data_IF_505124893310
#
_entry.id   IF_505124893310
#
_cell.length_a   1.000
_cell.length_b   1.000
_cell.length_c   1.000
_cell.angle_alpha   90.00
_cell.angle_beta   90.00
_cell.angle_gamma   90.00
#
_symmetry.space_group_name_H-M   'P 1'
#
loop_
_entity.id
_entity.type
_entity.pdbx_description
1 polymer ?
#
# COMPACT_ATOMS: atom_id res chain seq x y z
N UNK A 1 -6.19 -19.72 38.41
CA UNK A 1 -5.53 -19.81 37.03
C UNK A 1 -4.35 -18.93 36.72
N UNK A 2 -3.42 -19.37 35.80
CA UNK A 2 -2.01 -18.87 35.86
C UNK A 2 -2.41 -17.84 34.61
N UNK A 3 -1.78 -16.51 35.02
CA UNK A 3 -1.68 -14.92 34.62
C UNK A 3 -1.54 -15.64 32.88
N UNK A 4 -0.78 -16.45 32.67
CA UNK A 4 -0.16 -17.06 30.64
C UNK A 4 -1.74 -17.92 30.58
N UNK A 5 -2.44 -18.44 31.10
CA UNK A 5 -3.94 -19.25 30.86
C UNK A 5 -4.80 -18.55 30.45
N UNK A 6 -4.58 -17.36 31.37
CA UNK A 6 -5.86 -15.90 30.72
C UNK A 6 -5.59 -15.59 29.71
N UNK A 7 -4.51 -15.29 29.70
CA UNK A 7 -4.00 -14.73 27.96
C UNK A 7 -4.29 -15.34 26.86
N UNK A 8 -4.05 -16.27 27.18
CA UNK A 8 -4.38 -17.99 25.69
C UNK A 8 -5.60 -17.63 25.33
N UNK A 9 -6.80 -17.63 26.77
CA UNK A 9 -8.27 -17.60 26.84
C UNK A 9 -8.83 -16.02 26.44
N UNK A 10 -7.74 -14.64 26.79
CA UNK A 10 -8.27 -13.59 26.17
C UNK A 10 -8.44 -13.30 24.79
N UNK A 11 -7.55 -14.30 24.21
CA UNK A 11 -7.58 -13.82 22.43
C UNK A 11 -8.66 -14.51 22.37
N UNK A 12 -9.89 -13.72 21.78
CA UNK A 12 -11.34 -14.31 21.69
C UNK A 12 -12.10 -12.79 21.46
N UNK A 13 -12.56 -12.97 20.30
CA UNK A 13 -13.44 -12.17 19.78
C UNK A 13 -14.95 -11.29 21.18
N UNK A 14 -15.23 -12.29 22.23
CA UNK A 14 -15.82 -11.64 23.20
C UNK A 14 -15.45 -11.00 24.07
N UNK A 15 -13.87 -11.12 23.83
CA UNK A 15 -13.18 -10.75 25.19
C UNK A 15 -11.40 -9.88 24.46
N UNK A 16 -12.02 -8.89 23.40
CA UNK A 16 -11.24 -7.98 22.63
C UNK A 16 -10.48 -7.32 23.96
N UNK A 17 -11.32 -6.59 25.13
CA UNK A 17 -10.85 -5.82 26.23
C UNK A 17 -9.98 -6.15 26.95
N UNK A 18 -10.05 -7.48 27.33
CA UNK A 18 -9.17 -8.34 27.99
C UNK A 18 -8.21 -9.00 27.69
N UNK A 19 -7.64 -8.54 26.52
CA UNK A 19 -6.79 -8.97 25.25
C UNK A 19 -6.22 -8.01 25.22
N UNK A 20 -6.97 -6.81 25.11
CA UNK A 20 -5.54 -5.38 25.01
C UNK A 20 -4.80 -5.12 26.45
N UNK A 21 -6.08 -5.51 27.67
CA UNK A 21 -5.46 -4.74 28.76
C UNK A 21 -4.41 -5.87 28.86
N UNK A 22 -4.15 -7.39 28.34
CA UNK A 22 -2.24 -8.01 28.56
C UNK A 22 -1.80 -7.61 27.86
N UNK A 23 -2.06 -6.89 26.66
CA UNK A 23 -0.76 -6.11 25.49
C UNK A 23 -0.99 -4.74 26.08
N UNK A 24 -1.23 -4.39 27.07
CA UNK A 24 -0.65 -2.78 27.94
C UNK A 24 -0.03 -3.33 28.70
N UNK A 25 -0.57 -3.89 29.89
CA UNK A 25 0.20 -4.76 30.70
C UNK A 25 1.88 -5.16 30.58
N UNK A 26 1.80 -5.52 29.08
CA UNK A 26 2.97 -5.89 28.80
C UNK A 26 4.03 -4.45 28.54
N UNK A 27 3.36 -3.60 28.09
CA UNK A 27 4.27 -2.39 28.50
C UNK A 27 4.11 -1.89 29.20
N UNK A 28 3.66 -2.16 30.21
CA UNK A 28 3.64 -0.94 32.12
C UNK A 28 4.91 -1.86 32.90
N UNK A 29 5.92 -0.95 33.25
CA UNK A 29 7.21 -1.29 33.83
C UNK A 29 6.52 -1.75 35.26
N UNK A 30 5.62 -1.47 35.47
CA UNK A 30 4.98 -1.61 37.35
C UNK A 30 4.23 -2.68 37.21
N UNK A 31 3.95 -3.92 36.67
CA UNK A 31 3.46 -5.30 36.36
C UNK A 31 3.45 -6.12 35.60
N UNK A 32 4.67 -6.35 35.24
CA UNK A 32 5.11 -7.32 33.71
C UNK A 32 4.49 -8.52 33.13
N UNK A 33 3.44 -8.44 32.61
CA UNK A 33 2.98 -9.46 31.73
C UNK A 33 3.69 -9.50 30.79
N UNK A 34 5.67 -9.76 30.62
CA UNK A 34 6.19 -9.90 29.52
C UNK A 34 5.46 -10.88 28.04
N UNK A 35 5.75 -10.64 27.34
CA UNK A 35 5.06 -11.48 26.40
C UNK A 35 6.46 -11.78 25.52
N UNK A 36 7.34 -11.16 26.04
CA UNK A 36 8.78 -11.75 25.25
C UNK A 36 9.39 -13.20 26.03
N UNK A 37 8.93 -12.88 27.11
CA UNK A 37 9.19 -14.57 28.07
C UNK A 37 7.98 -15.39 27.85
N UNK A 38 6.89 -14.95 27.87
CA UNK A 38 5.63 -16.31 27.55
C UNK A 38 5.44 -17.06 26.54
N UNK A 39 5.59 -15.93 25.07
CA UNK A 39 5.73 -16.67 24.30
C UNK A 39 6.92 -17.49 23.87
N UNK A 40 7.81 -17.73 24.00
CA UNK A 40 9.39 -18.54 23.96
C UNK A 40 8.95 -19.61 24.35
N UNK A 41 8.13 -19.82 25.96
CA UNK A 41 7.88 -20.23 26.47
C UNK A 41 6.81 -21.73 25.86
N UNK A 42 5.90 -21.45 24.85
CA UNK A 42 4.86 -21.94 24.33
C UNK A 42 5.17 -23.31 23.66
N UNK A 43 4.43 -24.14 23.93
CA UNK A 43 4.76 -24.95 23.30
C UNK A 43 4.10 -24.98 21.43
N UNK A 44 4.60 -25.41 21.09
CA UNK A 44 4.40 -25.63 18.84
C UNK A 44 3.09 -25.26 18.84
N UNK A 45 2.38 -26.57 19.76
CA UNK A 45 0.94 -26.49 19.44
C UNK A 45 -0.03 -25.34 19.61
N UNK A 46 0.45 -24.63 20.98
CA UNK A 46 0.35 -23.43 21.83
C UNK A 46 0.35 -22.08 21.38
N UNK A 47 1.51 -22.20 20.49
CA UNK A 47 1.33 -21.13 19.37
C UNK A 47 0.56 -20.83 18.66
N UNK A 48 0.92 -22.21 17.53
CA UNK A 48 -0.21 -22.39 16.44
C UNK A 48 -1.68 -21.90 17.02
N UNK A 49 -2.58 -22.80 18.14
CA UNK A 49 -3.44 -22.53 18.39
C UNK A 49 -3.62 -20.37 18.92
N UNK A 50 -2.77 -20.43 19.70
CA UNK A 50 -2.98 -18.53 19.54
C UNK A 50 -2.67 -17.82 18.54
N UNK A 51 -2.35 -18.20 17.89
CA UNK A 51 -2.30 -17.36 16.02
C UNK A 51 -3.31 -17.55 15.48
N UNK A 52 -3.99 -18.97 15.45
CA UNK A 52 -5.40 -19.16 15.07
C UNK A 52 -6.36 -18.32 15.63
N UNK A 53 -6.20 -18.19 17.04
CA UNK A 53 -7.62 -17.56 17.91
C UNK A 53 -6.50 -16.04 17.65
N UNK A 54 -5.56 -15.40 17.63
CA UNK A 54 -5.30 -14.11 16.69
C UNK A 54 -6.05 -13.86 15.81
N UNK A 55 -6.07 -14.41 14.55
CA UNK A 55 -6.37 -14.38 13.04
C UNK A 55 -7.95 -14.42 13.34
N UNK A 56 -8.63 -15.43 14.47
CA UNK A 56 -10.17 -15.51 14.44
C UNK A 56 -10.56 -13.68 14.53
N UNK A 57 -9.67 -13.51 16.09
CA UNK A 57 -9.91 -12.09 16.47
C UNK A 57 -9.99 -10.93 15.92
N UNK A 58 -9.04 -11.01 14.97
CA UNK A 58 -8.80 -10.11 14.04
C UNK A 58 -10.31 -10.16 12.98
N UNK A 59 -10.05 -11.27 12.59
CA UNK A 59 -11.14 -11.35 11.58
C UNK A 59 -12.36 -10.82 12.05
N UNK A 60 -13.17 -11.39 13.21
CA UNK A 60 -14.31 -10.88 13.75
C UNK A 60 -14.07 -9.10 14.06
N UNK A 61 -12.99 -8.64 14.61
CA UNK A 61 -13.15 -7.49 14.96
C UNK A 61 -13.33 -6.06 14.02
N UNK A 62 -12.73 -6.75 12.56
CA UNK A 62 -12.61 -5.92 11.60
C UNK A 62 -13.92 -6.39 10.72
N UNK A 63 -14.24 -7.46 10.84
CA UNK A 63 -16.18 -7.43 10.49
C UNK A 63 -17.00 -6.52 11.18
N UNK A 64 -16.86 -6.27 12.52
CA UNK A 64 -17.44 -5.79 13.10
C UNK A 64 -17.41 -4.47 13.43
N UNK A 65 -16.35 -3.85 13.09
CA UNK A 65 -15.60 -2.39 12.70
C UNK A 65 -14.96 -2.27 11.70
N UNK A 66 -15.77 -2.13 10.47
CA UNK A 66 -15.70 -2.62 9.30
C UNK A 66 -14.42 -0.80 8.89
N UNK A 67 -13.51 -1.58 7.57
CA UNK A 67 -12.30 -0.67 7.75
C UNK A 67 -12.50 0.78 7.19
N UNK A 68 -14.13 0.90 6.84
CA UNK A 68 -14.76 2.25 6.24
C UNK A 68 -14.86 3.18 6.93
N UNK A 69 -15.01 2.84 8.44
CA UNK A 69 -15.05 3.63 9.51
C UNK A 69 -14.09 4.57 10.26
N UNK A 70 -12.59 3.83 9.59
CA UNK A 70 -11.43 4.36 10.25
C UNK A 70 -11.01 5.38 9.89
N UNK A 71 -11.67 6.33 8.94
CA UNK A 71 -11.51 7.90 8.54
C UNK A 71 -12.55 8.65 8.76
N UNK A 72 -13.54 7.56 9.52
CA UNK A 72 -14.71 8.75 10.05
C UNK A 72 -15.10 9.36 11.01
N UNK A 73 -14.13 9.43 11.78
CA UNK A 73 -13.77 10.42 13.09
C UNK A 73 -13.95 11.56 12.83
N UNK A 74 -13.58 11.82 11.08
CA UNK A 74 -13.13 13.43 11.34
C UNK A 74 -14.12 13.87 9.78
N UNK A 75 -15.31 13.66 9.39
CA UNK A 75 -16.48 13.98 8.33
C UNK A 75 -17.25 15.21 9.10
N UNK A 76 -17.38 15.11 10.54
CA UNK A 76 -18.24 16.37 10.89
C UNK A 76 -17.14 17.75 10.47
N UNK A 77 -17.71 18.34 9.33
CA UNK A 77 -17.78 19.59 9.07
C UNK A 77 -18.48 20.65 10.13
N UNK A 78 -17.45 20.91 11.45
CA UNK A 78 -18.38 21.87 12.36
C UNK A 78 -17.45 22.55 12.25
N UNK A 79 -17.81 23.57 12.24
CA UNK A 79 -16.05 25.26 11.88
C UNK A 79 -15.67 25.57 13.08
N UNK A 80 -14.44 25.59 12.80
CA UNK A 80 -14.03 26.57 13.63
C UNK A 80 -13.92 25.91 15.28
N UNK A 81 -14.35 25.26 15.60
CA UNK A 81 -13.60 24.95 16.77
C UNK A 81 -12.46 24.34 17.05
N UNK A 82 -11.15 24.26 16.95
CA UNK A 82 -9.91 23.56 16.95
C UNK A 82 -10.36 22.69 18.80
N UNK A 83 -11.08 21.62 18.47
CA UNK A 83 -11.72 20.67 19.85
C UNK A 83 -10.48 20.19 19.79
N UNK A 84 -8.90 20.16 21.00
CA UNK A 84 -8.05 19.68 21.56
C UNK A 84 -8.54 18.41 21.25
N UNK A 85 -7.61 17.66 20.12
CA UNK A 85 -7.53 15.88 19.74
C UNK A 85 -6.78 15.69 20.76
N UNK A 86 -7.31 14.88 21.83
CA UNK A 86 -6.28 14.40 22.90
C UNK A 86 -5.40 13.59 22.29
N UNK A 87 -4.03 13.38 23.37
CA UNK A 87 -3.51 12.13 22.73
C UNK A 87 -3.58 11.45 22.62
N UNK A 88 -4.47 10.57 23.07
CA UNK A 88 -5.72 9.44 22.89
C UNK A 88 -6.10 8.83 21.14
N UNK A 89 -6.00 10.09 20.30
CA UNK A 89 -5.85 10.05 18.97
C UNK A 89 -4.65 9.76 18.08
N UNK A 90 -3.48 9.38 18.07
CA UNK A 90 -2.54 8.85 17.35
C UNK A 90 -2.91 7.37 16.31
N UNK A 91 -3.89 7.09 16.78
CA UNK A 91 -4.43 5.71 16.04
C UNK A 91 -3.15 5.07 14.51
N UNK A 92 -3.07 6.14 13.88
CA UNK A 92 -1.92 5.83 13.01
C UNK A 92 -0.90 5.87 12.91
N UNK A 93 -0.82 5.52 14.32
CA UNK A 93 1.02 5.37 15.08
C UNK A 93 1.05 3.82 14.94
N UNK A 94 -0.12 2.95 15.14
CA UNK A 94 -0.44 1.50 14.88
C UNK A 94 -0.03 0.99 13.44
N UNK A 95 0.17 2.11 12.27
CA UNK A 95 0.13 0.76 10.83
C UNK A 95 1.90 0.25 10.86
N UNK A 96 2.90 0.56 11.47
CA UNK A 96 3.75 -0.57 11.72
C UNK A 96 4.33 -1.58 12.07
N UNK A 97 3.65 -1.99 13.06
CA UNK A 97 2.62 -2.86 14.12
C UNK A 97 2.00 -3.53 13.03
N UNK A 98 0.80 -2.86 12.34
CA UNK A 98 -0.38 -3.32 11.99
C UNK A 98 0.49 -3.93 10.35
N UNK A 99 1.36 -3.59 9.87
CA UNK A 99 1.32 -4.09 8.60
C UNK A 99 3.00 -5.64 8.93
N UNK A 100 3.75 -5.22 10.13
CA UNK A 100 3.52 -6.60 10.37
C UNK A 100 2.94 -7.72 10.61
N UNK A 101 1.89 -7.16 11.52
CA UNK A 101 0.92 -8.24 11.74
C UNK A 101 0.19 -8.80 10.29
N UNK A 102 -0.03 -7.95 9.01
CA UNK A 102 -0.27 -8.43 8.20
C UNK A 102 0.54 -9.12 7.26
N UNK A 103 1.88 -8.94 7.48
CA UNK A 103 3.28 -9.76 7.18
C UNK A 103 2.93 -11.24 7.49
N UNK A 104 2.60 -11.55 9.05
CA UNK A 104 2.63 -12.44 9.36
C UNK A 104 1.43 -13.48 9.14
N UNK A 105 0.46 -12.50 8.95
CA UNK A 105 -1.41 -13.57 8.49
C UNK A 105 -0.85 -13.84 7.34
N UNK A 106 0.11 -12.52 6.03
CA UNK A 106 0.07 -13.33 5.16
C UNK A 106 1.03 -14.52 4.30
N UNK A 107 1.85 -14.43 5.03
CA UNK A 107 2.70 -15.53 5.04
C UNK A 107 2.35 -16.82 5.34
N UNK A 108 1.51 -17.00 6.18
CA UNK A 108 0.30 -18.04 6.72
C UNK A 108 -0.36 -18.30 5.88
N UNK A 109 -1.33 -17.33 4.92
CA UNK A 109 -2.02 -18.11 4.73
C UNK A 109 -1.35 -18.57 3.36
N UNK A 110 -0.49 -17.41 2.52
CA UNK A 110 0.28 -18.24 1.09
C UNK A 110 1.28 -19.46 0.83
N UNK A 111 1.68 -19.72 2.42
CA UNK A 111 3.16 -20.76 2.48
C UNK A 111 1.72 -22.20 2.84
N UNK A 112 0.37 -22.30 2.81
CA UNK A 112 0.08 -23.20 3.29
C UNK A 112 -0.96 -23.20 2.42
N UNK A 113 -1.37 -24.86 1.78
CA UNK A 113 -2.12 -25.21 0.97
C UNK A 113 -3.27 -25.32 0.99
N UNK A 114 -3.99 -24.76 0.91
CA UNK A 114 -5.44 -24.88 1.78
C UNK A 114 -6.44 -26.19 1.35
N UNK A 115 -6.62 -27.18 2.43
CA UNK A 115 -7.63 -28.54 2.18
C UNK A 115 -8.97 -28.05 1.44
N UNK A 116 -9.72 -28.83 0.41
CA UNK A 116 -10.68 -27.92 0.10
C UNK A 116 -12.16 -27.71 1.27
N UNK A 117 -11.74 -27.84 2.55
CA UNK A 117 -12.72 -27.58 3.10
C UNK A 117 -12.56 -26.46 3.92
N UNK A 118 -11.34 -25.83 3.44
CA UNK A 118 -10.24 -24.39 4.29
C UNK A 118 -10.20 -23.13 3.14
N UNK A 119 -11.06 -23.33 1.67
CA UNK A 119 -10.70 -22.88 0.82
C UNK A 119 -11.62 -21.17 0.76
N UNK A 120 -12.79 -21.18 0.90
CA UNK A 120 -13.70 -20.43 1.36
C UNK A 120 -12.89 -19.18 2.54
N UNK A 121 -12.61 -19.84 3.76
CA UNK A 121 -11.67 -19.15 4.69
C UNK A 121 -10.35 -18.67 4.42
N UNK A 122 -9.88 -19.39 3.33
CA UNK A 122 -8.76 -18.84 3.03
C UNK A 122 -8.94 -17.20 2.01
N UNK A 123 -9.91 -17.67 1.51
CA UNK A 123 -10.39 -16.59 -0.05
C UNK A 123 -10.78 -15.21 0.81
N UNK A 124 -11.51 -15.62 2.05
CA UNK A 124 -11.95 -14.31 3.36
C UNK A 124 -11.22 -13.95 3.56
N UNK A 125 -10.17 -14.82 4.32
CA UNK A 125 -9.18 -14.68 5.27
C UNK A 125 -8.15 -13.15 3.93
N UNK A 126 -7.30 -13.68 2.79
CA UNK A 126 -7.23 -12.57 1.74
C UNK A 126 -7.58 -11.52 1.21
N UNK A 127 -9.05 -11.69 1.22
CA UNK A 127 -9.46 -10.40 1.21
C UNK A 127 -9.44 -9.26 2.19
N UNK A 128 -9.96 -9.84 3.41
CA UNK A 128 -9.93 -9.69 4.96
C UNK A 128 -8.13 -8.65 5.10
N UNK A 129 -7.48 -9.08 4.31
CA UNK A 129 -5.78 -8.76 4.33
C UNK A 129 -5.97 -7.45 3.20
N UNK A 130 -6.11 -7.82 1.99
CA UNK A 130 -6.39 -6.95 1.21
C UNK A 130 -6.92 -5.59 1.55
N UNK A 131 -8.12 -5.75 2.10
CA UNK A 131 -9.19 -4.60 2.61
C UNK A 131 -8.10 -3.85 3.51
N UNK A 132 -7.52 -4.27 4.85
CA UNK A 132 -7.09 -4.02 5.61
C UNK A 132 -5.35 -3.13 4.87
N UNK A 133 -4.67 -3.53 3.82
CA UNK A 133 -3.62 -3.46 3.45
C UNK A 133 -3.86 -2.02 2.49
N UNK A 134 -5.28 -2.32 1.98
CA UNK A 134 -5.90 -0.53 1.09
C UNK A 134 -6.34 0.27 2.17
N UNK A 135 -6.11 -0.06 3.30
CA UNK A 135 -6.81 1.01 4.65
C UNK A 135 -5.45 2.30 5.40
N UNK A 136 -4.40 0.83 5.29
CA UNK A 136 -3.25 1.40 5.55
C UNK A 136 -3.01 2.42 4.57
N UNK A 137 -2.11 1.92 3.53
CA UNK A 137 -2.21 3.04 2.33
C UNK A 137 -3.51 4.41 1.97
N UNK A 138 -4.50 4.22 2.49
CA UNK A 138 -5.75 5.45 2.49
C UNK A 138 -4.94 6.11 3.98
N UNK A 139 -5.10 5.73 4.94
CA UNK A 139 -4.43 5.82 6.23
C UNK A 139 -2.99 7.03 5.73
N UNK A 140 -1.74 6.68 5.24
CA UNK A 140 -0.84 7.37 5.35
C UNK A 140 -1.39 8.34 4.39
N UNK A 141 -2.22 8.06 3.32
CA UNK A 141 -2.25 9.03 2.13
C UNK A 141 -3.32 10.29 3.00
N UNK A 142 -3.90 9.84 3.77
CA UNK A 142 -4.49 11.07 4.61
C UNK A 142 -3.94 11.92 5.17
N UNK A 143 -2.48 11.58 5.97
CA UNK A 143 -2.64 12.10 7.10
C UNK A 143 -1.10 12.89 6.55
N UNK A 144 -0.27 12.31 5.10
CA UNK A 144 0.35 13.56 4.54
C UNK A 144 -0.86 14.47 3.86
N UNK A 145 -1.64 14.46 3.54
CA UNK A 145 -2.81 15.64 3.29
C UNK A 145 -3.07 16.76 4.61
N UNK A 146 -3.32 15.77 5.47
CA UNK A 146 -3.87 16.78 6.90
C UNK A 146 -2.96 17.11 7.48
N UNK A 147 -1.94 16.89 7.65
CA UNK A 147 -0.30 17.37 8.16
C UNK A 147 0.87 16.72 7.44
N UNK A 148 1.83 17.47 6.65
CA UNK A 148 2.53 16.96 6.28
C UNK A 148 3.85 16.15 6.81
N UNK A 149 4.10 16.55 7.91
CA UNK A 149 5.51 16.42 9.12
C UNK A 149 4.87 14.47 9.56
N UNK A 150 3.63 15.36 10.30
CA UNK A 150 3.31 14.08 10.57
C UNK A 150 3.31 12.61 9.40
N UNK A 151 2.45 12.81 8.38
CA UNK A 151 2.24 12.19 7.17
C UNK A 151 3.94 11.94 6.48
N UNK A 152 4.72 12.52 6.51
CA UNK A 152 5.96 12.42 6.36
C UNK A 152 6.94 11.25 7.32
N UNK A 153 6.31 11.44 8.51
CA UNK A 153 6.97 10.31 9.75
C UNK A 153 6.60 9.29 9.80
N UNK A 154 5.16 9.59 9.36
CA UNK A 154 4.68 8.10 9.18
C UNK A 154 5.60 7.00 8.11
N UNK A 155 5.37 7.82 7.15
CA UNK A 155 6.11 7.07 5.67
C UNK A 155 7.43 6.53 6.22
N UNK A 156 7.76 7.12 6.82
CA UNK A 156 9.53 6.77 6.73
C UNK A 156 9.33 5.84 8.39
N UNK A 157 8.38 5.43 8.92
CA UNK A 157 8.50 4.69 10.42
C UNK A 157 7.81 3.26 9.43
N UNK A 158 7.08 3.48 8.93
CA UNK A 158 6.25 2.31 7.95
C UNK A 158 7.46 1.97 6.96
N UNK A 159 8.52 2.62 6.34
CA UNK A 159 9.04 1.72 5.00
C UNK A 159 9.62 0.19 5.31
N UNK A 160 10.03 0.12 6.39
CA UNK A 160 10.56 -1.53 6.50
C UNK A 160 9.50 -2.52 6.74
N UNK A 161 8.64 -2.23 7.50
CA UNK A 161 7.03 -3.00 7.93
C UNK A 161 6.37 -3.01 6.60
N UNK A 162 6.82 -2.12 5.56
CA UNK A 162 5.92 -1.91 4.46
C UNK A 162 6.51 -3.13 3.41
N UNK A 163 8.10 -2.94 3.26
CA UNK A 163 9.07 -3.83 2.72
C UNK A 163 9.06 -5.07 2.84
N UNK A 164 8.87 -5.63 4.05
CA UNK A 164 8.30 -7.09 4.70
C UNK A 164 7.12 -7.71 4.45
N UNK A 165 6.45 -6.72 4.33
CA UNK A 165 5.08 -7.32 3.35
C UNK A 165 4.87 -7.44 2.40
N UNK A 166 5.73 -6.74 1.59
CA UNK A 166 5.89 -7.10 0.57
C UNK A 166 6.44 -7.92 0.19
N UNK A 167 7.84 -8.68 0.42
CA UNK A 167 8.33 -9.83 0.47
C UNK A 167 7.75 -10.86 0.71
N UNK A 168 6.58 -11.06 1.24
CA UNK A 168 5.55 -11.99 0.99
C UNK A 168 4.98 -13.12 0.29
N UNK A 169 5.04 -11.86 -1.69
CA UNK A 169 4.66 -12.13 -2.42
C UNK A 169 5.76 -13.43 -3.02
N UNK A 170 6.87 -13.95 -2.26
CA UNK A 170 7.98 -14.92 -2.84
C UNK A 170 7.18 -16.06 -2.35
N UNK A 171 6.19 -16.25 -1.57
CA UNK A 171 5.37 -17.50 -1.15
C UNK A 171 4.73 -17.36 -2.18
N UNK A 172 4.05 -16.94 -3.00
CA UNK A 172 3.25 -17.02 -4.44
C UNK A 172 4.05 -16.87 -5.43
N UNK A 173 3.73 -18.27 -6.54
CA UNK A 173 4.35 -18.01 -7.85
C UNK A 173 3.51 -17.51 -8.73
N UNK A 174 2.19 -17.42 -8.83
CA UNK A 174 1.17 -16.98 -9.62
C UNK A 174 0.57 -15.52 -9.50
N UNK A 175 -0.05 -14.97 -10.34
CA UNK A 175 -1.33 -13.44 -9.89
C UNK A 175 -2.44 -14.61 -8.95
N UNK A 176 -2.36 -14.19 -7.78
CA UNK A 176 -3.50 -14.47 -6.77
C UNK A 176 -4.46 -13.48 -6.72
N UNK A 177 -5.34 -13.67 -5.56
CA UNK A 177 -6.27 -12.28 -5.27
C UNK A 177 -5.65 -11.32 -4.52
N UNK A 178 -4.60 -12.31 -3.37
CA UNK A 178 -3.78 -11.44 -3.10
C UNK A 178 -2.94 -10.42 -3.36
N UNK A 179 -2.00 -10.84 -4.09
CA UNK A 179 -1.01 -10.01 -5.16
C UNK A 179 -2.06 -8.78 -5.97
N UNK A 180 -3.64 -9.18 -6.71
CA UNK A 180 -3.95 -8.25 -7.28
C UNK A 180 -4.46 -7.43 -6.10
N UNK A 181 -5.15 -7.81 -5.39
CA UNK A 181 -5.60 -6.52 -4.06
C UNK A 181 -4.66 -5.81 -3.57
N UNK A 182 -3.24 -6.50 -3.33
CA UNK A 182 -2.39 -5.24 -2.82
C UNK A 182 -1.37 -4.71 -3.53
N UNK A 183 -1.50 -5.13 -5.33
CA UNK A 183 -0.60 -4.07 -6.07
C UNK A 183 -1.10 -3.20 -6.21
N UNK A 184 -2.77 -3.29 -6.63
CA UNK A 184 -3.93 -2.55 -7.34
C UNK A 184 -4.01 -1.38 -6.33
N UNK A 185 -3.60 -1.76 -5.33
CA UNK A 185 -4.19 -0.50 -4.19
C UNK A 185 -2.86 0.06 -4.09
N UNK A 186 -1.32 -0.46 -4.47
CA UNK A 186 0.05 0.50 -4.34
C UNK A 186 -0.46 1.70 -5.83
N UNK A 187 -0.62 0.84 -7.01
CA UNK A 187 -0.33 1.41 -8.07
C UNK A 187 -1.93 2.63 -8.46
N UNK A 188 -2.44 1.85 -7.34
CA UNK A 188 -4.07 3.72 -7.42
C UNK A 188 -3.41 4.55 -6.57
N UNK A 189 -2.66 4.04 -5.11
CA UNK A 189 -2.16 5.10 -4.65
C UNK A 189 -1.03 5.83 -5.03
N UNK A 190 -0.45 5.14 -5.60
CA UNK A 190 1.30 5.91 -6.12
C UNK A 190 0.80 7.13 -7.92
N UNK A 191 -0.05 6.21 -8.73
CA UNK A 191 -0.91 7.24 -9.54
C UNK A 191 -1.80 8.45 -9.27
N UNK A 192 -2.29 8.18 -8.36
CA UNK A 192 -3.20 9.19 -7.53
C UNK A 192 -2.65 10.42 -7.25
N UNK A 193 -1.75 10.18 -5.67
CA UNK A 193 -0.62 10.85 -5.56
C UNK A 193 0.04 11.67 -6.43
N UNK A 194 1.12 11.24 -7.31
CA UNK A 194 1.74 12.24 -8.70
C UNK A 194 0.63 12.51 -9.35
N UNK A 195 -0.65 12.33 -9.71
CA UNK A 195 -1.44 12.80 -10.74
C UNK A 195 -1.82 13.90 -9.98
N UNK A 196 -2.15 13.88 -8.66
CA UNK A 196 -2.27 15.59 -7.82
C UNK A 196 -1.74 16.75 -7.83
N UNK A 197 -0.05 16.04 -7.72
CA UNK A 197 0.71 17.09 -7.88
C UNK A 197 0.78 17.30 -9.02
N UNK A 198 1.02 16.66 -10.23
CA UNK A 198 0.29 17.18 -11.31
C UNK A 198 -0.38 18.14 -11.62
N UNK A 199 -1.13 17.67 -11.43
CA UNK A 199 -2.80 18.78 -11.49
C UNK A 199 -2.64 20.25 -10.72
N UNK A 200 -1.59 20.46 -9.28
CA UNK A 200 -1.33 21.53 -9.14
C UNK A 200 -0.67 22.44 -10.14
N UNK A 201 -0.03 21.81 -10.99
CA UNK A 201 0.82 22.81 -11.92
C UNK A 201 0.51 24.05 -12.69
N UNK A 202 1.20 25.42 -12.28
CA UNK A 202 0.73 25.90 -13.07
C UNK A 202 1.16 26.57 -14.57
N UNK A 203 0.30 26.96 -15.00
CA UNK A 203 0.89 27.44 -16.48
C UNK A 203 2.28 28.04 -17.30
N UNK A 204 2.76 28.30 -15.57
CA UNK A 204 4.03 29.09 -16.00
C UNK A 204 5.03 27.93 -15.74
N UNK A 205 4.94 26.92 -14.75
CA UNK A 205 5.89 25.93 -14.40
C UNK A 205 5.48 25.10 -15.03
N UNK A 206 7.20 24.37 -15.51
CA UNK A 206 7.74 23.45 -16.93
C UNK A 206 7.12 21.94 -15.79
N UNK A 207 6.68 20.94 -16.28
CA UNK A 207 6.43 19.47 -16.10
C UNK A 207 7.54 19.01 -16.19
N UNK A 208 8.60 19.05 -15.10
CA UNK A 208 9.95 18.61 -14.94
C UNK A 208 10.01 16.59 -15.02
N UNK A 209 10.64 16.12 -16.01
CA UNK A 209 10.80 15.14 -15.93
C UNK A 209 11.37 14.58 -14.23
N UNK A 210 11.15 13.95 -14.06
CA UNK A 210 11.93 13.21 -12.45
C UNK A 210 13.27 12.24 -13.04
N UNK A 211 14.39 12.64 -12.03
CA UNK A 211 15.44 11.83 -12.12
C UNK A 211 15.35 10.67 -10.89
N UNK A 212 15.08 10.90 -9.85
CA UNK A 212 14.94 10.13 -8.91
C UNK A 212 13.96 9.64 -8.20
N UNK A 213 13.77 8.99 -7.16
CA UNK A 213 12.76 8.32 -6.70
C UNK A 213 12.00 10.08 -5.93
N UNK A 214 12.85 10.93 -5.34
CA UNK A 214 12.72 11.82 -4.44
C UNK A 214 12.05 12.93 -4.76
N UNK A 215 12.30 12.76 -6.31
CA UNK A 215 11.75 13.53 -7.21
C UNK A 215 10.15 13.34 -7.13
N UNK A 216 9.36 12.36 -6.63
CA UNK A 216 7.92 12.15 -6.33
C UNK A 216 7.21 12.51 -5.31
N UNK A 217 6.24 12.88 -4.96
CA UNK A 217 5.43 13.25 -4.12
C UNK A 217 5.58 12.00 -3.41
N UNK A 218 5.27 12.26 -1.43
CA UNK A 218 6.06 11.79 -0.58
C UNK A 218 5.38 10.08 -0.62
N UNK A 219 4.30 9.83 -0.51
CA UNK A 219 3.66 8.67 -0.95
C UNK A 219 4.12 7.72 -2.10
N UNK A 220 3.79 8.47 -3.29
CA UNK A 220 4.78 7.70 -4.09
C UNK A 220 6.40 7.07 -3.95
N UNK A 221 7.06 8.39 -3.21
CA UNK A 221 8.35 8.24 -3.14
C UNK A 221 9.07 7.16 -2.31
N UNK A 222 7.86 6.56 -1.17
CA UNK A 222 7.95 5.49 0.11
C UNK A 222 7.83 4.59 -0.80
N UNK A 223 6.45 4.45 -1.29
CA UNK A 223 6.12 3.09 -2.40
C UNK A 223 7.22 2.89 -3.39
N UNK A 224 7.48 3.48 -3.57
CA UNK A 224 8.89 3.39 -5.06
C UNK A 224 9.79 2.84 -4.58
N UNK A 225 10.37 3.77 -3.56
CA UNK A 225 11.67 3.45 -2.64
C UNK A 225 11.43 2.03 -2.24
N UNK A 226 10.62 1.33 -1.42
CA UNK A 226 10.44 0.19 -0.82
C UNK A 226 10.50 -0.59 -1.80
N UNK A 227 9.59 -1.01 -2.81
CA UNK A 227 9.45 -1.77 -4.28
C UNK A 227 10.66 -2.21 -4.82
N UNK A 228 11.30 -1.11 -5.45
CA UNK A 228 12.69 -0.92 -5.79
C UNK A 228 14.32 -2.03 -5.62
N UNK A 229 13.66 -2.06 -3.89
CA UNK A 229 14.45 -3.18 -3.44
C UNK A 229 14.24 -4.59 -3.93
N UNK A 230 13.43 -4.98 -4.74
CA UNK A 230 13.29 -6.28 -4.80
C UNK A 230 12.86 -6.18 -6.25
N UNK A 231 13.60 -6.81 -7.20
CA UNK A 231 13.18 -7.19 -8.53
C UNK A 231 11.42 -7.71 -8.52
N UNK A 232 11.32 -9.03 -7.96
CA UNK A 232 9.90 -9.69 -7.68
C UNK A 232 8.80 -9.11 -7.69
N UNK A 233 9.22 -8.12 -6.38
CA UNK A 233 8.12 -6.78 -5.95
C UNK A 233 7.89 -5.99 -6.73
N UNK A 234 8.85 -5.54 -7.95
CA UNK A 234 8.42 -4.52 -9.03
C UNK A 234 8.33 -5.20 -10.04
N UNK A 235 8.43 -6.36 -10.55
CA UNK A 235 7.16 -7.26 -11.08
C UNK A 235 6.29 -7.25 -11.55
N UNK A 236 6.13 -7.94 -10.48
CA UNK A 236 4.13 -7.35 -9.77
C UNK A 236 3.41 -6.38 -9.86
N UNK A 237 4.04 -5.06 -9.62
CA UNK A 237 3.95 -3.90 -9.73
C UNK A 237 3.76 -3.36 -11.39
N UNK A 238 4.70 -3.47 -12.00
CA UNK A 238 4.68 -3.31 -13.24
C UNK A 238 3.66 -4.16 -14.08
N UNK A 239 3.42 -5.48 -13.54
CA UNK A 239 2.18 -6.51 -14.12
C UNK A 239 1.23 -5.97 -13.75
N UNK A 240 0.38 -5.10 -12.69
CA UNK A 240 -0.61 -4.38 -12.19
C UNK A 240 -0.52 -3.45 -12.83
N UNK A 241 0.36 -2.24 -13.14
CA UNK A 241 0.29 -1.41 -14.13
C UNK A 241 -0.05 -1.55 -15.44
N UNK A 242 0.18 -2.23 -15.82
CA UNK A 242 -0.13 -2.75 -17.25
C UNK A 242 -1.83 -3.19 -17.17
N UNK A 243 -2.13 -4.20 -16.37
CA UNK A 243 -3.03 -4.54 -16.14
C UNK A 243 -4.43 -2.76 -16.15
N UNK A 244 -3.88 -1.97 -15.02
CA UNK A 244 -4.79 -0.95 -15.10
C UNK A 244 -4.77 -0.58 -16.29
N UNK A 245 -3.96 0.00 -17.27
CA UNK A 245 -3.61 0.46 -18.64
C UNK A 245 -4.77 0.02 -19.29
N UNK A 246 -5.03 -0.98 -19.13
CA UNK A 246 -5.97 -2.21 -20.04
C UNK A 246 -7.15 -2.07 -19.36
N UNK A 247 -7.52 -1.98 -18.67
CA UNK A 247 -8.62 -2.64 -17.67
C UNK A 247 -9.39 -1.12 -18.01
N UNK A 248 -8.79 0.02 -18.25
CA UNK A 248 -9.37 1.48 -18.54
C UNK A 248 -9.51 2.50 -16.98
N UNK A 249 -8.94 1.53 -16.11
CA UNK A 249 -8.80 2.39 -15.22
C UNK A 249 -8.57 3.67 -14.93
N UNK A 250 -7.27 3.89 -15.84
CA UNK A 250 -6.77 5.03 -15.93
C UNK A 250 -7.25 5.75 -16.89
N UNK A 251 -7.45 6.94 -16.87
CA UNK A 251 -8.40 7.43 -17.98
C UNK A 251 -8.25 9.03 -18.16
N UNK A 252 -7.20 9.92 -17.70
CA UNK A 252 -6.99 10.95 -17.42
C UNK A 252 -5.55 11.32 -18.42
N UNK A 253 -5.30 12.56 -18.82
CA UNK A 253 -3.73 12.24 -19.53
C UNK A 253 -2.66 12.55 -17.66
N UNK A 254 -3.53 13.18 -16.73
CA UNK A 254 -2.96 13.44 -15.52
C UNK A 254 -2.18 11.96 -15.20
N UNK A 255 -2.97 10.99 -15.00
CA UNK A 255 -2.85 9.21 -14.66
C UNK A 255 -1.75 8.58 -15.53
N UNK A 256 -2.11 9.18 -17.24
CA UNK A 256 -1.01 8.67 -17.95
C UNK A 256 0.49 9.24 -17.17
N UNK A 257 0.25 10.76 -17.37
CA UNK A 257 1.61 11.33 -17.00
C UNK A 257 2.28 11.02 -15.96
N UNK A 258 1.57 10.63 -14.89
CA UNK A 258 2.03 9.85 -13.70
C UNK A 258 2.61 8.50 -13.75
N UNK A 259 1.78 7.43 -15.09
CA UNK A 259 2.57 6.41 -14.86
C UNK A 259 3.42 6.53 -15.99
N UNK A 260 3.78 7.67 -16.64
CA UNK A 260 4.74 7.92 -17.33
C UNK A 260 6.15 8.23 -16.71
N UNK A 261 5.48 9.36 -15.32
CA UNK A 261 6.85 10.08 -14.01
C UNK A 261 7.07 8.64 -13.22
N UNK A 262 7.16 7.40 -13.03
CA UNK A 262 7.06 6.02 -12.26
C UNK A 262 7.86 5.21 -13.44
N UNK A 263 7.28 5.18 -14.65
CA UNK A 263 8.28 4.39 -15.79
C UNK A 263 9.80 5.00 -15.80
N UNK A 264 9.86 6.43 -15.89
CA UNK A 264 10.55 7.09 -15.70
C UNK A 264 11.90 7.17 -14.67
N UNK A 265 11.17 6.74 -13.33
CA UNK A 265 12.17 6.23 -12.03
C UNK A 265 12.87 4.76 -12.72
N UNK A 266 11.86 3.70 -12.88
CA UNK A 266 12.23 2.62 -12.56
C UNK A 266 12.86 2.44 -13.95
N UNK A 267 13.03 2.92 -15.14
CA UNK A 267 13.98 2.44 -16.16
C UNK A 267 15.08 2.95 -16.31
N UNK A 268 16.02 3.31 -15.03
CA UNK A 268 17.33 3.06 -14.21
C UNK A 268 17.49 1.62 -14.44
N UNK A 269 16.70 1.25 -14.31
CA UNK A 269 17.29 -0.27 -14.42
C UNK A 269 16.77 -0.78 -15.34
N UNK A 270 18.34 -1.74 -15.79
CA UNK A 270 17.88 -2.72 -16.62
C UNK A 270 17.24 -3.80 -17.08
N UNK A 271 16.82 -4.27 -15.39
CA UNK A 271 16.48 -5.55 -15.72
C UNK A 271 14.54 -5.89 -15.90
N UNK A 272 14.10 -4.52 -16.49
CA UNK A 272 12.98 -4.66 -16.89
C UNK A 272 12.38 -3.95 -18.13
N UNK A 273 13.44 -4.02 -19.13
CA UNK A 273 13.13 -3.14 -20.41
C UNK A 273 12.10 -3.39 -21.52
N UNK A 274 11.86 -4.96 -21.13
CA UNK A 274 10.25 -5.66 -21.86
C UNK A 274 9.08 -4.90 -21.18
N UNK A 275 9.22 -4.96 -19.60
CA UNK A 275 8.29 -4.69 -19.10
C UNK A 275 7.36 -3.42 -19.28
N UNK A 276 8.67 -2.30 -19.07
CA UNK A 276 8.48 -0.59 -19.73
C UNK A 276 8.37 -0.73 -21.25
N UNK A 277 8.99 -0.97 -21.87
CA UNK A 277 8.59 -0.56 -23.07
C UNK A 277 6.85 -1.37 -23.78
N UNK A 278 6.53 -2.61 -23.16
CA UNK A 278 5.18 -3.11 -23.43
C UNK A 278 4.21 -1.69 -22.45
N UNK A 279 4.50 -1.65 -21.61
CA UNK A 279 3.32 -0.21 -20.83
C UNK A 279 3.59 1.08 -21.39
N UNK A 280 4.92 1.19 -21.51
CA UNK A 280 5.23 2.64 -22.42
C UNK A 280 4.37 2.32 -23.61
N UNK A 281 4.34 1.62 -24.43
CA UNK A 281 3.78 1.74 -25.55
C UNK A 281 1.86 1.68 -25.61
N UNK A 282 1.95 0.94 -24.75
CA UNK A 282 -0.06 1.22 -23.68
C UNK A 282 0.03 2.52 -23.66
N UNK A 283 1.13 3.12 -22.57
CA UNK A 283 0.49 4.76 -22.69
C UNK A 283 0.44 5.51 -23.39
N UNK A 284 1.12 5.34 -24.49
CA UNK A 284 1.53 6.27 -25.78
C UNK A 284 0.16 5.99 -26.79
N UNK A 285 -0.60 4.77 -26.78
CA UNK A 285 -1.32 4.38 -27.23
C UNK A 285 -3.20 4.96 -26.64
N UNK A 286 -3.16 4.82 -25.08
CA UNK A 286 -3.82 5.49 -24.82
C UNK A 286 -4.06 7.32 -24.56
N UNK A 287 -3.02 7.48 -24.47
CA UNK A 287 -2.57 8.95 -24.71
C UNK A 287 -3.18 9.69 -26.45
N UNK A 288 -2.74 9.28 -27.34
CA UNK A 288 -2.77 9.41 -28.53
C UNK A 288 -4.57 9.34 -28.96
N UNK A 289 -5.21 8.22 -28.11
CA UNK A 289 -6.08 8.28 -28.66
C UNK A 289 -7.13 9.13 -27.55
N UNK A 290 -6.81 9.70 -26.38
CA UNK A 290 -7.39 10.84 -25.88
C UNK A 290 -7.29 11.90 -26.28
N UNK A 291 -6.24 12.52 -26.97
CA UNK A 291 -5.62 13.35 -27.37
C UNK A 291 -6.84 13.56 -29.07
N UNK A 292 -6.91 12.63 -29.94
CA UNK A 292 -7.78 12.75 -31.02
C UNK A 292 -8.96 13.12 -30.78
N UNK A 293 -9.42 12.90 -29.58
CA UNK A 293 -11.05 12.91 -29.30
C UNK A 293 -10.76 14.62 -28.98
N UNK A 294 -9.87 14.74 -27.84
CA UNK A 294 -10.30 15.88 -27.32
C UNK A 294 -9.41 17.34 -27.38
N UNK A 295 -8.33 17.21 -28.40
CA UNK A 295 -7.29 18.13 -29.06
C UNK A 295 -8.33 19.49 -29.49
N UNK A 296 -9.84 19.16 -29.70
CA UNK A 296 -9.69 20.67 -29.96
C UNK A 296 -10.23 21.98 -28.62
N UNK A 297 -10.56 21.06 -27.39
CA UNK A 297 -11.19 21.84 -26.39
C UNK A 297 -10.22 21.40 -25.52
N UNK A 298 -8.80 21.15 -25.28
CA UNK A 298 -7.76 20.99 -24.02
C UNK A 298 -7.20 22.08 -23.60
N UNK A 299 -7.38 22.85 -22.17
CA UNK A 299 -6.68 23.41 -21.91
C UNK A 299 -5.19 23.35 -22.07
N UNK A 300 -4.36 24.73 -21.83
CA UNK A 300 -2.94 24.79 -22.06
C UNK A 300 -2.15 24.22 -21.04
N UNK A 301 -2.79 23.83 -19.59
CA UNK A 301 -2.15 22.95 -18.74
C UNK A 301 -2.37 21.59 -19.79
N UNK A 302 -3.32 20.57 -19.68
CA UNK A 302 -3.59 19.46 -20.41
C UNK A 302 -2.40 19.53 -21.64
N UNK A 303 -2.55 20.26 -22.40
CA UNK A 303 -1.36 20.66 -23.78
C UNK A 303 -0.19 20.61 -23.07
N UNK A 304 0.03 21.14 -22.27
CA UNK A 304 1.61 21.17 -21.43
C UNK A 304 2.17 19.66 -20.78
N UNK A 305 0.97 19.29 -20.48
CA UNK A 305 0.95 17.70 -19.84
C UNK A 305 1.35 16.56 -20.86
N UNK A 306 0.86 16.49 -21.66
CA UNK A 306 0.59 16.16 -22.69
C UNK A 306 1.86 16.30 -23.41
N UNK A 307 2.34 17.42 -23.98
CA UNK A 307 3.75 17.12 -24.88
C UNK A 307 4.95 16.56 -24.08
N UNK A 308 4.84 16.88 -22.80
CA UNK A 308 5.67 16.36 -21.55
C UNK A 308 6.24 15.16 -21.77
N UNK A 309 4.73 14.53 -21.38
CA UNK A 309 4.23 12.93 -21.43
C UNK A 309 4.69 12.51 -22.61
N UNK A 310 4.33 12.90 -23.84
CA UNK A 310 4.50 12.24 -25.16
C UNK A 310 6.66 12.64 -25.07
N UNK A 311 7.17 13.21 -24.82
CA UNK A 311 8.64 13.40 -24.54
C UNK A 311 9.46 12.37 -23.53
N UNK A 312 8.30 12.32 -22.53
CA UNK A 312 9.11 11.14 -21.47
C UNK A 312 9.03 10.27 -22.51
N UNK A 313 7.70 9.47 -22.96
CA UNK A 313 7.83 8.22 -23.61
C UNK A 313 8.75 7.71 -24.28
N UNK A 314 8.94 9.05 -25.44
CA UNK A 314 10.13 8.73 -26.73
C UNK A 314 11.77 8.45 -25.63
N UNK A 315 11.97 8.96 -24.92
CA UNK A 315 12.92 8.99 -24.03
C UNK A 315 13.21 7.55 -23.66
N UNK A 316 12.23 6.94 -23.12
CA UNK A 316 12.35 5.18 -22.19
C UNK A 316 11.88 5.00 -23.82
N UNK A 317 11.08 4.64 -24.90
CA UNK A 317 11.47 4.06 -25.88
C UNK A 317 12.42 3.80 -26.61
N UNK A 318 13.32 4.74 -26.75
CA UNK A 318 14.73 5.03 -27.12
C UNK A 318 15.54 4.25 -26.53
N UNK A 319 15.86 4.29 -25.40
CA UNK A 319 16.86 3.35 -23.97
C UNK A 319 16.35 1.91 -24.53
N UNK A 320 15.22 2.04 -24.99
CA UNK A 320 14.66 0.09 -24.96
C UNK A 320 15.29 -0.47 -26.15
N UNK A 321 15.30 0.61 -27.35
CA UNK A 321 16.08 -0.23 -28.71
C UNK A 321 17.71 -0.05 -28.62
N UNK A 322 18.76 0.64 -27.68
CA UNK A 322 19.84 0.70 -27.58
C UNK A 322 20.35 -1.20 -27.29
N UNK A 323 20.90 -1.73 -28.26
CA UNK A 323 21.42 -3.11 -27.78
C UNK A 323 22.47 -2.75 -26.81
N UNK A 324 22.79 -3.91 -25.58
CA UNK A 324 23.09 -3.94 -24.65
C UNK A 324 24.71 -3.71 -25.42
N UNK A 325 25.54 -2.98 -25.00
CA UNK A 325 26.90 -2.71 -25.49
C UNK A 325 27.57 -3.89 -23.91
#
# INVERSE_FOLDING_TARGET
>A
MSKRKQFLESVHHERVQDFLNFIRLHKDGADPFDLAEVLPELQRSQRQELWERQLKLLQHSLTAHPTERWITGAEEDAGDMEVEISEEQKGYVCIPPVLALLTEVAQACLSHKPEEDQEDQTSLTIRILTNIFQKVVEIIAHRLRKDKEEGQELCCSSEEALYDFLLVTKFTTERSEFITGVFSSLCAAVIIDISRTLQKISPVEEVLTPETVNDLPPLSNTILKVMLRSPAVTRFFLSEMSSSIESEAIDSITQWAAVTHILTIIKQSDAFIVEFKEIALSVRRQIQNYYNITAENSDNIQRTIYESTVRMLIDILNQCQQPNS
#
